data_IF_660217513324
#
_entry.id   IF_660217513324
#
_cell.length_a   1.000
_cell.length_b   1.000
_cell.length_c   1.000
_cell.angle_alpha   90.00
_cell.angle_beta   90.00
_cell.angle_gamma   90.00
#
_symmetry.space_group_name_H-M   'P 1'
#
loop_
_entity.id
_entity.type
_entity.pdbx_description
1 polymer ?
#
# COMPACT_ATOMS: atom_id res chain seq x y z
N UNK A 1 1.88 -1.37 5.18
CA UNK A 1 1.95 -0.31 5.84
C UNK A 1 2.96 0.21 6.81
N UNK A 2 3.75 -0.91 7.82
CA UNK A 2 5.41 -0.51 7.79
C UNK A 2 6.35 -0.57 7.12
N UNK A 3 6.21 -0.70 5.86
CA UNK A 3 7.48 -0.81 5.12
C UNK A 3 6.69 -0.25 3.74
N UNK A 4 7.30 -1.07 2.45
CA UNK A 4 7.49 -0.40 1.38
C UNK A 4 5.64 0.10 0.67
N UNK A 5 4.51 -0.26 1.45
CA UNK A 5 3.46 0.35 0.99
C UNK A 5 2.85 1.50 1.52
N UNK A 6 2.20 2.19 1.29
CA UNK A 6 1.63 3.48 1.71
C UNK A 6 0.04 3.33 1.85
N UNK A 7 -0.33 3.96 3.22
CA UNK A 7 -1.70 4.52 3.48
C UNK A 7 -2.14 6.04 2.75
N UNK A 8 -3.19 6.40 1.90
CA UNK A 8 -3.71 7.24 1.16
C UNK A 8 -5.21 7.76 1.30
N UNK A 9 -5.45 9.32 2.06
CA UNK A 9 -6.83 9.54 1.80
C UNK A 9 -7.44 10.25 0.40
N UNK A 10 -8.19 9.74 0.45
CA UNK A 10 -8.66 10.94 -0.88
C UNK A 10 -8.94 11.87 -0.86
N UNK A 11 -8.56 13.13 0.21
CA UNK A 11 -9.46 14.29 0.36
C UNK A 11 -8.38 14.85 1.70
N UNK A 12 -7.69 15.89 1.44
CA UNK A 12 -6.93 16.42 2.35
C UNK A 12 -7.90 18.25 2.62
N UNK A 13 -8.49 18.13 3.52
CA UNK A 13 -8.84 19.58 3.81
C UNK A 13 -7.27 20.89 3.66
N UNK A 14 -8.05 22.40 3.69
CA UNK A 14 -7.33 23.09 3.38
C UNK A 14 -6.27 23.08 5.12
N UNK A 15 -6.56 22.48 5.45
CA UNK A 15 -6.36 22.68 7.63
C UNK A 15 -5.53 21.13 7.58
N UNK A 16 -4.96 20.64 6.03
CA UNK A 16 -4.65 19.11 6.14
C UNK A 16 -5.01 18.52 7.18
N UNK A 17 -6.25 18.69 7.32
CA UNK A 17 -7.06 17.53 7.83
C UNK A 17 -7.69 16.64 6.90
N UNK A 18 -7.32 14.80 6.89
CA UNK A 18 -7.63 13.94 5.97
C UNK A 18 -9.08 13.41 5.97
N UNK A 19 -10.14 13.49 5.28
CA UNK A 19 -11.56 13.12 4.69
C UNK A 19 -11.66 11.95 4.09
N UNK A 20 -12.69 11.41 4.29
CA UNK A 20 -13.13 10.05 3.61
C UNK A 20 -12.57 8.76 4.20
N UNK A 21 -13.01 7.73 3.68
CA UNK A 21 -11.96 6.13 3.91
C UNK A 21 -10.27 6.06 3.04
N UNK A 22 -9.39 5.66 4.10
CA UNK A 22 -7.92 5.31 3.48
C UNK A 22 -8.11 4.56 2.59
N UNK A 23 -6.86 4.34 1.85
CA UNK A 23 -6.87 3.20 0.49
C UNK A 23 -5.35 2.92 1.02
N UNK A 24 -4.84 1.47 0.65
CA UNK A 24 -3.62 0.76 0.34
C UNK A 24 -3.17 0.93 -0.54
N UNK A 25 -2.20 0.92 -1.10
CA UNK A 25 -1.20 0.91 -1.96
C UNK A 25 0.29 0.67 -1.77
N UNK A 26 0.45 -0.12 -2.69
CA UNK A 26 2.00 -0.60 -2.93
C UNK A 26 2.46 -0.53 -4.59
N UNK A 27 3.96 -0.37 -4.25
CA UNK A 27 4.72 -0.45 -5.55
C UNK A 27 6.14 -1.33 -5.24
N UNK A 28 6.18 -2.10 -6.02
CA UNK A 28 7.83 -3.07 -6.07
C UNK A 28 8.17 -3.20 -7.46
N UNK A 29 9.50 -3.76 -7.55
CA UNK A 29 10.31 -3.66 -8.37
C UNK A 29 9.57 -5.08 -8.78
N UNK A 30 9.43 -5.11 -10.58
CA UNK A 30 9.83 -6.36 -11.28
C UNK A 30 10.10 -7.45 -10.12
N UNK A 31 11.56 -7.59 -9.61
CA UNK A 31 12.03 -8.47 -9.17
C UNK A 31 11.27 -9.39 -7.70
N UNK A 32 10.23 -8.60 -7.21
CA UNK A 32 9.87 -8.84 -6.10
C UNK A 32 8.33 -9.64 -6.97
N UNK A 33 7.92 -9.35 -7.90
CA UNK A 33 6.51 -9.85 -8.26
C UNK A 33 5.87 -11.08 -8.40
N UNK A 34 6.65 -12.11 -7.44
CA UNK A 34 6.38 -13.19 -6.87
C UNK A 34 5.04 -13.06 -5.23
N UNK A 35 6.68 -12.10 -4.20
CA UNK A 35 6.05 -11.27 -3.34
C UNK A 35 4.61 -10.74 -3.52
N UNK A 36 4.51 -9.96 -4.31
CA UNK A 36 3.32 -8.89 -4.66
C UNK A 36 2.39 -9.76 -5.23
N UNK A 37 2.54 -10.78 -6.19
CA UNK A 37 1.31 -11.52 -6.34
C UNK A 37 0.47 -12.07 -5.29
N UNK A 38 1.62 -12.83 -4.56
CA UNK A 38 1.20 -13.70 -3.01
C UNK A 38 0.93 -13.34 -2.38
N UNK A 39 0.87 -11.63 -2.15
CA UNK A 39 0.48 -10.76 -0.73
C UNK A 39 -1.31 -10.28 -1.34
N UNK A 40 -0.98 -10.17 -2.46
CA UNK A 40 -2.31 -9.28 -3.08
C UNK A 40 -3.09 -10.60 -3.03
N UNK A 41 -2.81 -12.13 -3.61
CA UNK A 41 -3.72 -12.88 -3.74
C UNK A 41 -4.74 -13.12 -2.53
N UNK A 42 -3.66 -12.93 -1.38
CA UNK A 42 -3.96 -14.04 -0.18
C UNK A 42 -4.71 -12.51 0.62
N UNK A 43 -4.23 -11.42 0.68
CA UNK A 43 -4.87 -10.45 1.46
C UNK A 43 -5.52 -9.20 0.60
N UNK A 44 -5.17 -9.08 -0.27
CA UNK A 44 -5.66 -8.00 -0.46
C UNK A 44 -6.65 -7.70 -1.95
N UNK A 45 -6.84 -9.18 -2.85
CA UNK A 45 -7.55 -9.17 -3.74
C UNK A 45 -8.94 -9.00 -3.54
N UNK A 46 -9.36 -8.93 -2.32
CA UNK A 46 -11.24 -8.81 -1.68
C UNK A 46 -11.13 -7.45 -1.84
N UNK A 47 -10.08 -6.38 -1.31
CA UNK A 47 -10.34 -5.29 -0.99
C UNK A 47 -10.19 -4.82 -2.45
N UNK A 48 -9.00 -4.97 -3.22
CA UNK A 48 -8.62 -4.37 -5.00
C UNK A 48 -9.88 -4.07 -5.80
N UNK A 49 -10.41 -3.31 -6.68
CA UNK A 49 -10.74 -3.48 -7.87
C UNK A 49 -10.26 -3.45 -9.29
N UNK A 50 -8.54 -3.35 -9.18
CA UNK A 50 -7.99 -3.29 -10.21
C UNK A 50 -6.91 -4.33 -10.84
N UNK A 51 -6.81 -4.91 -9.89
CA UNK A 51 -5.56 -6.16 -9.75
C UNK A 51 -4.09 -5.67 -9.67
N UNK A 52 -2.93 -6.30 -10.02
CA UNK A 52 -1.66 -5.77 -10.06
C UNK A 52 -1.70 -5.48 -11.77
N UNK A 53 -1.49 -3.97 -11.76
CA UNK A 53 -0.89 -3.29 -12.49
C UNK A 53 1.15 -2.74 -12.98
N UNK A 54 1.73 -3.49 -13.46
CA UNK A 54 2.31 -3.06 -14.43
C UNK A 54 2.87 -2.02 -15.04
N UNK A 55 3.85 -1.42 -14.52
CA UNK A 55 4.84 -0.25 -15.03
C UNK A 55 6.07 -0.33 -15.26
N UNK A 56 6.20 0.34 -16.54
CA UNK A 56 5.71 0.97 -17.35
C UNK A 56 4.36 -0.06 -18.21
N UNK A 57 3.02 0.77 -18.19
CA UNK A 57 2.04 -0.10 -18.67
C UNK A 57 2.52 0.08 -20.46
N UNK A 58 2.81 -1.21 -20.86
CA UNK A 58 2.86 -1.53 -21.85
C UNK A 58 1.67 -1.69 -23.08
N UNK A 59 0.86 -1.39 -22.75
CA UNK A 59 -0.81 -1.11 -23.51
C UNK A 59 -0.60 0.60 -24.02
N UNK A 60 0.56 1.36 -23.55
CA UNK A 60 0.64 2.48 -23.94
C UNK A 60 1.38 2.59 -25.51
N UNK A 61 1.01 3.01 -26.34
CA UNK A 61 2.27 3.22 -27.36
C UNK A 61 3.61 3.87 -26.89
N UNK A 62 3.53 4.86 -26.08
CA UNK A 62 4.88 5.26 -25.56
C UNK A 62 5.99 4.80 -24.97
N UNK A 63 5.07 3.31 -24.84
CA UNK A 63 6.10 2.24 -23.78
C UNK A 63 6.20 1.29 -24.67
N UNK A 64 5.81 0.99 -25.87
CA UNK A 64 6.32 -0.22 -26.71
C UNK A 64 7.89 -0.26 -26.79
N UNK A 65 8.09 -1.94 -26.26
CA UNK A 65 9.35 -2.17 -26.70
C UNK A 65 10.17 -1.97 -25.24
N UNK A 66 9.73 -1.53 -24.03
CA UNK A 66 9.99 -0.95 -22.53
C UNK A 66 9.98 -2.67 -22.19
N UNK A 67 10.71 -2.76 -21.41
CA UNK A 67 10.57 -3.99 -19.74
C UNK A 67 9.70 -3.28 -18.86
N UNK A 68 8.59 -3.95 -18.18
CA UNK A 68 8.47 -3.76 -16.60
C UNK A 68 9.29 -3.73 -16.06
N UNK A 69 9.06 -2.64 -15.14
CA UNK A 69 10.24 -2.30 -14.11
C UNK A 69 9.48 -2.54 -12.39
N UNK A 70 8.40 -2.34 -13.00
CA UNK A 70 7.30 -2.32 -11.41
C UNK A 70 6.37 -2.44 -11.73
N UNK A 71 5.56 -3.31 -10.16
CA UNK A 71 4.59 -3.72 -10.21
C UNK A 71 3.47 -2.91 -9.27
N UNK A 72 2.44 -2.02 -9.34
CA UNK A 72 1.78 -1.16 -8.51
C UNK A 72 0.09 -2.47 -8.47
N UNK A 73 0.15 -2.24 -7.21
CA UNK A 73 -1.17 -2.39 -6.87
C UNK A 73 -2.12 -1.78 -5.94
N UNK A 74 -3.62 -0.98 -5.52
CA UNK A 74 -4.20 -0.49 -4.37
C UNK A 74 -5.60 -0.86 -4.36
N UNK A 75 -5.95 -0.91 -2.95
CA UNK A 75 -7.13 -1.16 -2.39
C UNK A 75 -8.47 -0.18 -2.84
N UNK A 76 -9.53 -0.46 -2.80
CA UNK A 76 -10.52 0.61 -2.64
C UNK A 76 -10.68 1.20 -1.62
N UNK A 77 -11.24 2.78 -1.09
CA UNK A 77 -11.38 3.21 0.24
C UNK A 77 -11.89 3.20 0.99
N UNK A 78 -11.54 1.84 2.54
CA UNK A 78 -12.46 0.91 3.19
C UNK A 78 -11.99 1.86 4.23
N UNK A 79 -13.27 2.15 5.26
CA UNK A 79 -12.89 2.04 6.85
C UNK A 79 -11.61 1.44 7.75
N UNK A 80 -11.55 0.15 7.07
CA UNK A 80 -10.77 -0.78 7.35
C UNK A 80 -9.49 -0.37 7.63
N UNK A 81 -8.83 0.14 6.40
CA UNK A 81 -7.68 0.57 6.45
C UNK A 81 -7.40 2.18 7.00
N UNK A 82 -8.20 2.89 7.31
CA UNK A 82 -8.50 4.06 8.02
C UNK A 82 -8.47 3.92 9.42
N UNK A 83 -9.08 2.70 9.91
CA UNK A 83 -8.93 2.26 11.82
C UNK A 83 -7.66 1.84 11.53
N UNK A 84 -6.57 1.18 10.66
CA UNK A 84 -5.71 0.65 11.05
C UNK A 84 -4.86 1.68 11.22
N UNK A 85 -4.80 2.43 9.92
CA UNK A 85 -4.04 3.55 10.06
C UNK A 85 -4.01 4.50 11.20
N UNK A 86 -5.15 4.74 12.47
CA UNK A 86 -5.04 5.98 13.01
C UNK A 86 -4.67 4.87 13.93
N UNK A 87 -4.86 3.88 14.19
CA UNK A 87 -4.46 2.55 15.68
C UNK A 87 -3.04 2.46 15.58
N UNK A 88 -2.21 2.32 13.86
CA UNK A 88 -0.80 2.07 13.61
C UNK A 88 -0.50 3.98 14.51
N UNK A 89 -0.31 4.80 13.78
CA UNK A 89 0.07 6.10 14.29
C UNK A 89 -0.05 6.33 15.87
N UNK A 90 -1.23 5.71 16.24
CA UNK A 90 -1.16 5.71 17.60
C UNK A 90 -0.10 5.15 18.39
N UNK A 91 -0.08 3.98 18.22
CA UNK A 91 1.16 3.09 18.76
C UNK A 91 2.52 3.44 18.41
N UNK A 92 2.41 4.12 17.48
CA UNK A 92 3.57 5.03 17.10
C UNK A 92 4.78 5.64 18.13
N UNK A 93 3.59 6.82 18.27
CA UNK A 93 3.68 8.32 19.08
C UNK A 93 3.55 7.67 20.32
N UNK A 94 2.85 6.66 20.91
CA UNK A 94 3.41 6.22 21.98
C UNK A 94 4.33 5.26 22.79
N UNK A 95 5.14 5.18 21.38
CA UNK A 95 6.84 4.09 21.54
C UNK A 95 6.18 3.23 21.80
N UNK A 96 5.13 2.14 21.17
CA UNK A 96 5.01 0.91 21.82
C UNK A 96 5.60 -0.14 20.90
N UNK A 97 6.30 -0.64 21.39
CA UNK A 97 7.22 -1.83 20.62
C UNK A 97 5.95 -2.59 19.55
N UNK A 98 6.03 -2.74 18.67
CA UNK A 98 4.91 -3.72 17.72
C UNK A 98 5.94 -5.12 17.37
N UNK A 99 5.56 -6.36 17.84
CA UNK A 99 6.28 -7.23 17.43
C UNK A 99 5.65 -8.24 16.86
N UNK A 100 6.32 -8.31 15.08
CA UNK A 100 5.22 -8.60 14.38
C UNK A 100 6.46 -9.91 14.29
N UNK A 101 5.94 -11.53 15.05
CA UNK A 101 6.62 -12.46 15.19
C UNK A 101 8.15 -12.22 15.60
N UNK A 102 9.54 -13.03 15.12
CA UNK A 102 10.40 -13.31 15.66
C UNK A 102 10.88 -11.98 15.47
N UNK A 103 10.90 -10.74 15.36
CA UNK A 103 11.29 -9.30 14.72
C UNK A 103 10.81 -8.34 15.45
N UNK A 104 11.48 -7.39 16.45
CA UNK A 104 10.87 -6.25 17.25
C UNK A 104 11.41 -5.15 16.88
N UNK A 105 10.22 -4.69 16.02
CA UNK A 105 10.48 -3.40 15.63
C UNK A 105 10.50 -2.13 16.70
N UNK A 106 11.90 -1.41 16.96
CA UNK A 106 10.93 -0.13 17.84
C UNK A 106 10.70 1.19 17.18
N UNK A 107 9.85 1.18 17.44
CA UNK A 107 9.33 2.63 15.96
C UNK A 107 10.03 3.53 16.70
N UNK A 108 11.21 4.52 16.11
CA UNK A 108 11.39 5.45 16.57
C UNK A 108 10.73 7.16 16.11
#
# INVERSE_FOLDING_TARGET
>A
MLGDGSVRYPNFSRDRKASGNARYEMTMSAAAYGYVMSLYETVYAQYSSSGILPFPNLLLPIHAGKSVTQYYFATRSLSIFTALHTRLFWLIKKGAMISVGRYIWQVC
#
